data_IF_514998541006
#
_entry.id   IF_514998541006
#
_cell.length_a   1.000
_cell.length_b   1.000
_cell.length_c   1.000
_cell.angle_alpha   90.00
_cell.angle_beta   90.00
_cell.angle_gamma   90.00
#
_symmetry.space_group_name_H-M   'P 1'
#
loop_
_entity.id
_entity.type
_entity.pdbx_description
1 polymer ?
#
# COMPACT_ATOMS: atom_id res chain seq x y z
N UNK A 1 2.70 27.41 -1.17
CA UNK A 1 1.01 26.59 -1.23
C UNK A 1 0.99 25.67 -2.41
N UNK A 2 1.44 23.89 -1.81
CA UNK A 2 1.26 23.22 -2.71
C UNK A 2 0.07 22.29 -2.70
N UNK A 3 -0.05 22.30 -3.87
CA UNK A 3 -1.02 21.56 -4.39
C UNK A 3 -1.10 20.24 -4.73
N UNK A 4 -1.54 18.66 -3.83
CA UNK A 4 -1.16 17.29 -4.44
C UNK A 4 -2.17 17.15 -4.80
N UNK A 5 -1.97 16.74 -6.50
CA UNK A 5 -2.72 16.47 -7.54
C UNK A 5 -2.83 14.74 -7.37
N UNK A 6 -3.49 14.35 -7.23
CA UNK A 6 -3.73 12.96 -6.97
C UNK A 6 -4.38 12.62 -8.95
N UNK A 7 -3.27 12.08 -8.63
CA UNK A 7 -3.98 10.96 -10.32
C UNK A 7 -4.08 9.35 -10.19
N UNK A 8 -5.14 8.66 -10.33
CA UNK A 8 -4.84 7.48 -9.80
C UNK A 8 -4.53 6.33 -10.30
N UNK A 9 -3.51 6.96 -11.20
CA UNK A 9 -3.05 5.22 -11.66
C UNK A 9 -1.16 5.63 -12.79
N UNK A 10 -0.53 6.32 -11.37
CA UNK A 10 1.03 5.63 -11.66
C UNK A 10 1.53 4.72 -11.71
N UNK A 11 1.29 3.69 -12.12
CA UNK A 11 1.12 2.30 -11.66
C UNK A 11 2.86 2.42 -12.16
N UNK A 12 3.76 2.76 -13.08
CA UNK A 12 5.08 1.91 -13.64
C UNK A 12 6.33 3.07 -13.56
N UNK A 13 6.06 3.73 -12.34
CA UNK A 13 7.49 4.52 -11.85
C UNK A 13 8.47 3.45 -10.79
N UNK A 14 8.49 2.30 -10.64
CA UNK A 14 8.91 1.23 -9.73
C UNK A 14 8.75 0.14 -10.67
N UNK A 15 8.64 -0.29 -11.89
CA UNK A 15 8.77 -1.54 -12.36
C UNK A 15 8.00 -2.49 -12.13
N UNK A 16 7.33 -2.57 -11.07
CA UNK A 16 6.74 -3.81 -10.01
C UNK A 16 5.18 -3.41 -10.00
N UNK A 17 4.74 -3.77 -10.47
CA UNK A 17 3.47 -4.32 -11.02
C UNK A 17 2.42 -4.37 -9.86
N UNK A 18 2.93 -4.35 -8.69
CA UNK A 18 2.27 -4.42 -7.33
C UNK A 18 2.22 -3.45 -6.58
N UNK A 19 3.02 -2.02 -7.26
CA UNK A 19 2.91 -1.05 -6.20
C UNK A 19 2.19 0.05 -7.19
N UNK A 20 1.54 1.08 -6.65
CA UNK A 20 0.88 1.72 -7.44
C UNK A 20 1.34 3.26 -6.39
N UNK A 21 2.20 4.58 -7.51
CA UNK A 21 1.72 5.55 -6.88
C UNK A 21 0.73 6.17 -6.48
N UNK A 22 0.17 6.82 -5.63
CA UNK A 22 -1.29 7.67 -5.25
C UNK A 22 -0.93 8.86 -5.29
N UNK A 23 0.21 9.55 -4.92
CA UNK A 23 -0.07 11.02 -4.70
C UNK A 23 1.74 11.07 -5.22
N UNK A 24 1.68 12.08 -6.01
CA UNK A 24 3.38 12.90 -6.10
C UNK A 24 3.10 14.54 -5.49
N UNK A 25 4.59 14.61 -4.95
CA UNK A 25 5.18 15.99 -4.57
C UNK A 25 6.15 16.39 -5.25
N UNK A 26 6.61 17.45 -6.07
CA UNK A 26 7.99 17.69 -5.99
C UNK A 26 8.42 18.81 -5.10
N UNK A 27 9.42 18.84 -4.50
CA UNK A 27 9.78 19.72 -3.37
C UNK A 27 11.16 19.93 -2.91
N UNK A 28 11.87 20.74 -3.46
CA UNK A 28 13.21 21.52 -3.12
C UNK A 28 14.32 20.32 -3.95
N UNK A 29 13.16 19.77 -5.18
CA UNK A 29 14.07 19.10 -6.48
C UNK A 29 14.49 18.13 -5.77
N UNK A 30 13.49 17.22 -5.10
CA UNK A 30 13.22 15.92 -4.69
C UNK A 30 11.98 15.29 -4.99
N UNK A 31 11.45 14.33 -5.88
CA UNK A 31 10.33 13.73 -5.73
C UNK A 31 9.76 12.93 -4.26
N UNK A 32 8.91 12.77 -3.89
CA UNK A 32 8.10 12.23 -3.15
C UNK A 32 7.02 11.96 -3.67
N UNK A 33 6.85 10.70 -3.58
CA UNK A 33 6.29 10.08 -4.42
C UNK A 33 5.26 8.94 -2.78
N UNK A 34 4.01 8.99 -2.74
CA UNK A 34 3.04 8.18 -1.83
C UNK A 34 2.92 6.48 -3.01
N UNK A 35 3.63 6.05 -2.15
CA UNK A 35 3.15 4.44 -2.87
C UNK A 35 2.82 3.33 -2.24
N UNK A 36 1.66 2.83 -2.52
CA UNK A 36 0.53 1.30 -1.50
C UNK A 36 1.07 0.60 -2.41
N UNK A 37 0.96 -0.53 -1.69
CA UNK A 37 0.70 -1.89 -2.77
C UNK A 37 -0.88 -1.96 -2.96
N UNK A 38 -1.03 -3.03 -3.92
CA UNK A 38 -2.43 -3.08 -4.90
C UNK A 38 -3.48 -3.66 -3.16
N UNK A 39 -4.46 -2.94 -2.96
CA UNK A 39 -5.05 -4.09 -1.98
C UNK A 39 -5.40 -4.97 -2.75
N UNK A 40 -4.86 -6.28 -2.25
CA UNK A 40 -5.72 -7.39 -2.27
C UNK A 40 -7.27 -7.54 -1.02
N UNK A 41 -7.41 -8.94 -1.31
CA UNK A 41 -7.99 -9.51 -0.37
C UNK A 41 -7.69 -9.25 1.17
N UNK A 42 -9.32 -8.88 1.78
CA UNK A 42 -9.01 -8.67 3.17
C UNK A 42 -10.17 -9.44 4.27
N UNK A 43 -9.52 -10.45 4.16
CA UNK A 43 -10.21 -11.61 4.83
C UNK A 43 -8.99 -11.85 5.84
N UNK A 44 -9.55 -13.05 7.06
CA UNK A 44 -8.81 -13.22 8.33
C UNK A 44 -8.33 -14.68 7.85
N UNK A 45 -6.75 -14.69 8.07
CA UNK A 45 -6.73 -16.35 7.54
C UNK A 45 -6.53 -17.10 8.53
N UNK A 46 -7.44 -17.13 9.90
CA UNK A 46 -7.80 -17.96 10.97
C UNK A 46 -9.37 -18.40 11.17
N UNK A 47 -10.20 -17.20 10.89
CA UNK A 47 -11.71 -16.95 10.63
C UNK A 47 -12.24 -17.25 9.35
N UNK A 48 -11.79 -16.10 8.56
CA UNK A 48 -12.14 -16.08 7.44
C UNK A 48 -13.38 -14.84 7.23
N UNK A 49 -13.45 -14.28 8.43
CA UNK A 49 -14.30 -13.02 8.92
C UNK A 49 -13.44 -11.46 7.71
N UNK A 50 -14.22 -10.91 7.72
CA UNK A 50 -13.84 -9.86 7.10
C UNK A 50 -13.01 -8.63 8.01
N UNK A 51 -11.82 -8.58 7.40
CA UNK A 51 -10.58 -7.82 7.97
C UNK A 51 -10.74 -6.20 7.78
N UNK A 52 -10.90 -5.47 9.32
CA UNK A 52 -10.95 -4.18 8.76
C UNK A 52 -9.98 -3.29 9.25
N UNK A 53 -9.89 -2.21 8.23
CA UNK A 53 -8.71 -1.22 8.61
C UNK A 53 -8.29 -0.73 9.98
N UNK A 54 -7.15 -0.83 10.58
CA UNK A 54 -6.37 -0.56 11.72
C UNK A 54 -5.30 0.60 11.23
N UNK A 55 -5.61 1.10 10.25
CA UNK A 55 -4.41 1.77 10.48
C UNK A 55 -3.61 1.83 8.77
N UNK A 56 -2.60 2.62 9.47
CA UNK A 56 -1.04 2.13 8.27
C UNK A 56 -0.01 2.54 8.85
N UNK A 57 1.20 1.31 8.19
CA UNK A 57 2.60 1.54 8.48
C UNK A 57 2.87 2.39 7.13
N UNK A 58 3.93 3.32 7.63
CA UNK A 58 4.23 4.38 6.94
C UNK A 58 6.17 3.68 6.99
N UNK A 59 6.94 3.59 5.57
CA UNK A 59 8.51 2.95 5.86
C UNK A 59 8.99 3.97 4.33
N UNK A 60 9.75 5.25 4.53
CA UNK A 60 10.52 5.91 3.75
C UNK A 60 12.07 4.86 3.50
N UNK A 61 11.51 5.37 1.60
CA UNK A 61 12.85 4.41 1.19
C UNK A 61 13.48 6.16 0.31
N UNK A 62 14.78 6.19 0.22
CA UNK A 62 15.31 7.52 -0.11
C UNK A 62 16.60 6.86 -1.26
N UNK A 63 16.71 8.21 -1.56
CA UNK A 63 18.41 8.18 -2.82
C UNK A 63 17.91 7.29 -3.70
N UNK A 64 16.25 6.99 -4.58
CA UNK A 64 16.48 6.40 -5.83
C UNK A 64 16.20 7.64 -6.66
N UNK A 65 17.15 7.67 -7.80
CA UNK A 65 17.31 8.46 -8.47
C UNK A 65 16.00 7.88 -9.89
N UNK A 66 15.15 8.74 -9.64
CA UNK A 66 13.84 8.37 -11.14
C UNK A 66 14.31 9.85 -12.06
N UNK A 67 14.43 9.11 -13.13
CA UNK A 67 14.79 10.00 -14.07
C UNK A 67 15.90 11.60 -14.13
N UNK A 68 16.72 11.19 -13.20
CA UNK A 68 17.97 11.66 -13.18
C UNK A 68 17.48 12.71 -11.62
N UNK A 69 16.00 13.14 -11.47
CA UNK A 69 15.76 13.65 -9.84
C UNK A 69 15.79 12.20 -8.58
N UNK A 70 16.66 12.90 -7.64
CA UNK A 70 16.26 12.45 -6.25
C UNK A 70 14.97 12.15 -6.04
N UNK A 71 14.86 10.73 -5.50
CA UNK A 71 13.57 10.55 -4.95
C UNK A 71 13.20 9.32 -3.93
N UNK A 72 12.51 10.06 -3.12
CA UNK A 72 11.79 9.45 -1.77
C UNK A 72 10.35 9.02 -1.97
N UNK A 73 10.49 7.66 -1.65
CA UNK A 73 9.55 6.92 -1.84
C UNK A 73 8.35 6.93 -0.26
N UNK A 74 7.90 6.99 -0.15
CA UNK A 74 6.64 6.93 1.33
C UNK A 74 5.80 5.67 1.12
N UNK A 75 6.40 4.61 1.19
CA UNK A 75 5.54 3.11 1.17
C UNK A 75 4.36 3.30 2.27
N UNK A 76 3.20 3.45 2.14
CA UNK A 76 1.97 3.08 3.26
C UNK A 76 0.85 1.87 3.08
N UNK A 77 1.73 1.19 4.11
CA UNK A 77 0.98 -0.07 4.29
C UNK A 77 -0.41 -0.15 4.98
N UNK A 78 -1.18 -1.08 4.37
CA UNK A 78 -2.83 -0.82 5.06
C UNK A 78 -2.14 -1.87 6.20
N UNK A 79 -2.60 -1.74 7.35
CA UNK A 79 -2.72 -2.68 8.79
C UNK A 79 -4.26 -2.72 8.32
N UNK A 80 -4.52 -4.52 8.78
CA UNK A 80 -5.77 -4.62 8.93
C UNK A 80 -6.05 -5.44 10.55
N UNK A 81 -7.08 -5.48 10.76
CA UNK A 81 -7.35 -6.84 12.09
C UNK A 81 -8.57 -7.42 12.08
N UNK A 82 -8.68 -8.65 12.64
CA UNK A 82 -9.84 -9.60 12.42
C UNK A 82 -10.95 -8.65 13.80
N UNK A 83 -11.70 -8.40 13.16
CA UNK A 83 -12.85 -7.82 14.13
C UNK A 83 -13.56 -9.22 15.50
N UNK A 84 -13.44 -10.28 15.04
CA UNK A 84 -13.87 -11.48 15.64
C UNK A 84 -13.18 -11.52 16.94
N UNK A 85 -13.60 -11.52 18.00
CA UNK A 85 -13.42 -11.76 19.55
C UNK A 85 -12.96 -13.12 20.02
N UNK A 86 -13.40 -14.05 18.87
CA UNK A 86 -13.41 -15.53 19.26
C UNK A 86 -11.97 -15.95 18.63
N UNK A 87 -11.37 -15.24 17.40
CA UNK A 87 -10.47 -15.61 16.46
C UNK A 87 -9.18 -15.38 17.35
N UNK A 88 -8.37 -16.58 17.11
CA UNK A 88 -7.14 -16.34 17.60
C UNK A 88 -6.50 -16.13 17.14
N UNK A 89 -6.19 -15.68 15.83
CA UNK A 89 -5.46 -14.49 14.86
C UNK A 89 -5.49 -12.97 15.22
N UNK A 90 -5.90 -12.89 16.24
CA UNK A 90 -5.88 -11.29 16.84
C UNK A 90 -5.67 -10.21 16.28
N UNK A 91 -4.46 -10.14 15.67
CA UNK A 91 -3.05 -9.64 16.38
C UNK A 91 -3.40 -8.41 14.61
N UNK A 92 -2.62 -7.84 14.16
CA UNK A 92 -2.44 -6.51 13.09
C UNK A 92 -2.18 -7.70 12.12
N UNK A 93 -2.86 -7.90 10.93
CA UNK A 93 -2.48 -8.75 9.84
C UNK A 93 -1.95 -8.13 8.43
N UNK A 94 -0.86 -8.22 7.37
CA UNK A 94 -0.20 -7.65 6.62
C UNK A 94 -2.02 -7.72 5.88
N UNK A 95 -1.93 -6.82 5.27
CA UNK A 95 -2.98 -6.81 3.42
C UNK A 95 -2.13 -8.00 2.87
N UNK A 96 -2.88 -8.80 1.79
CA UNK A 96 -2.87 -9.97 1.10
C UNK A 96 -2.29 -8.43 0.00
N UNK A 97 -1.30 -9.04 -1.29
CA UNK A 97 -1.11 -8.16 -2.65
C UNK A 97 -2.64 -9.01 -3.59
N UNK A 98 -2.73 -8.11 -4.32
CA UNK A 98 -3.77 -9.37 -5.51
C UNK A 98 -3.76 -9.99 -5.57
N UNK A 99 -2.35 -10.49 -6.21
CA UNK A 99 -1.51 -12.09 -6.34
C UNK A 99 -2.28 -13.49 -6.54
N UNK A 100 -2.75 -13.07 -4.91
CA UNK A 100 -3.53 -14.55 -4.59
C UNK A 100 -4.92 -14.82 -3.39
N UNK A 101 -5.39 -14.57 -4.73
CA UNK A 101 -7.13 -15.44 -4.95
C UNK A 101 -7.69 -15.70 -6.35
N UNK A 102 -6.99 -16.46 -6.61
CA UNK A 102 -8.06 -17.51 -8.11
C UNK A 102 -8.77 -18.59 -7.74
N UNK A 103 -9.28 -19.06 -6.34
CA UNK A 103 -9.64 -19.97 -5.48
C UNK A 103 -11.53 -19.21 -5.06
N UNK A 104 -12.15 -18.27 -5.00
CA UNK A 104 -13.60 -18.13 -5.13
C UNK A 104 -14.28 -17.56 -5.94
N UNK A 105 -14.96 -18.17 -7.31
CA UNK A 105 -15.96 -17.68 -7.90
C UNK A 105 -16.85 -19.09 -8.26
N UNK A 106 -17.75 -19.22 -6.92
CA UNK A 106 -18.88 -20.17 -6.64
C UNK A 106 -19.40 -20.41 -5.06
#
# INVERSE_FOLDING_TARGET
>A
MWSVHGIDDATALVGIPELVVRAQVSRDGEWWLAVETRPGPRWCPGCGVRAVGHGRNRTVVRDLPIAGVPTVLVFARRRLRCPESLCEVRHVLRAATARADRRTDR
#
